data_IF_705249792166
#
_entry.id   IF_705249792166
#
_cell.length_a   1.000
_cell.length_b   1.000
_cell.length_c   1.000
_cell.angle_alpha   90.00
_cell.angle_beta   90.00
_cell.angle_gamma   90.00
#
_symmetry.space_group_name_H-M   'P 1'
#
loop_
_entity.id
_entity.type
_entity.pdbx_description
1 polymer ?
#
# COMPACT_ATOMS: atom_id res chain seq x y z
N UNK A 1 35.72 -14.84 -9.95
CA UNK A 1 34.76 -14.63 -8.74
C UNK A 1 34.73 -13.32 -8.03
N UNK A 2 33.76 -12.38 -8.13
CA UNK A 2 33.61 -11.61 -7.08
C UNK A 2 32.96 -11.80 -5.88
N UNK A 3 33.32 -11.58 -5.20
CA UNK A 3 33.17 -11.45 -3.05
C UNK A 3 32.11 -9.84 -3.52
N UNK A 4 30.82 -10.26 -3.52
CA UNK A 4 29.77 -8.79 -2.71
C UNK A 4 29.24 -8.98 -1.22
N UNK A 5 29.42 -8.06 -0.26
CA UNK A 5 29.16 -7.76 0.76
C UNK A 5 27.63 -7.08 0.50
N UNK A 6 26.50 -8.39 0.91
CA UNK A 6 24.70 -7.26 0.87
C UNK A 6 24.98 -6.76 2.65
N UNK A 7 24.56 -5.76 2.39
CA UNK A 7 24.13 -4.64 3.13
C UNK A 7 22.70 -4.30 3.38
N UNK A 8 22.63 -3.97 4.71
CA UNK A 8 21.40 -3.12 5.42
C UNK A 8 21.32 -1.69 4.33
N UNK A 9 20.20 -1.72 3.54
CA UNK A 9 19.74 -0.02 2.75
C UNK A 9 19.19 0.64 3.75
N UNK A 10 19.07 1.90 3.16
CA UNK A 10 18.35 3.27 4.03
C UNK A 10 17.09 2.28 4.58
N UNK A 11 16.86 2.65 5.84
CA UNK A 11 16.06 2.24 6.79
C UNK A 11 15.05 2.87 7.47
N UNK A 12 15.63 5.02 6.56
CA UNK A 12 14.81 5.88 7.40
C UNK A 12 15.52 6.60 8.85
N UNK A 13 17.08 6.40 8.78
CA UNK A 13 17.88 6.66 9.80
C UNK A 13 17.28 5.79 11.59
N UNK A 14 17.26 4.76 11.38
CA UNK A 14 17.05 3.74 12.49
C UNK A 14 18.41 3.22 12.74
N UNK A 15 18.66 3.72 14.08
CA UNK A 15 20.10 2.74 14.47
C UNK A 15 19.43 1.59 15.39
N UNK A 16 20.53 0.96 15.72
CA UNK A 16 19.94 -0.87 16.44
C UNK A 16 18.90 -1.97 16.57
N UNK A 17 18.48 -1.56 15.41
CA UNK A 17 17.54 -2.81 14.90
C UNK A 17 17.62 -4.08 14.86
N UNK A 18 16.54 -4.55 15.61
CA UNK A 18 16.40 -6.00 16.38
C UNK A 18 16.46 -6.78 14.85
N UNK A 19 17.06 -7.81 14.78
CA UNK A 19 16.98 -9.23 13.75
C UNK A 19 16.21 -10.14 13.93
N UNK A 20 15.06 -9.87 13.85
CA UNK A 20 14.19 -11.35 14.39
C UNK A 20 13.76 -12.23 13.62
N UNK A 21 13.99 -12.21 12.48
CA UNK A 21 14.82 -13.51 11.13
C UNK A 21 15.76 -13.46 10.45
N UNK A 22 16.34 -14.69 10.04
CA UNK A 22 17.50 -14.75 9.13
C UNK A 22 16.86 -15.78 8.53
N UNK A 23 16.69 -15.41 6.78
CA UNK A 23 16.13 -16.37 5.83
C UNK A 23 16.94 -16.92 5.27
N UNK A 24 18.30 -16.41 5.08
CA UNK A 24 19.59 -17.49 4.50
C UNK A 24 20.78 -18.40 5.11
N UNK A 25 21.02 -18.95 4.89
CA UNK A 25 22.36 -19.90 4.85
C UNK A 25 23.45 -19.86 4.40
N UNK A 26 24.41 -20.23 4.80
CA UNK A 26 25.63 -20.04 3.54
C UNK A 26 25.34 -21.60 3.63
N UNK A 27 25.66 -21.78 1.62
CA UNK A 27 25.26 -22.09 0.50
C UNK A 27 24.19 -22.49 -0.16
N UNK A 28 23.52 -21.44 0.46
CA UNK A 28 22.17 -20.90 0.04
C UNK A 28 22.35 -19.96 -1.38
N UNK A 29 21.93 -19.89 -3.04
CA UNK A 29 21.58 -19.20 -3.96
C UNK A 29 20.16 -18.50 -3.92
N UNK A 30 20.50 -17.50 -4.01
CA UNK A 30 19.79 -16.35 -3.41
C UNK A 30 19.37 -15.63 -5.02
N UNK A 31 18.19 -15.15 -5.16
CA UNK A 31 17.87 -14.25 -6.34
C UNK A 31 18.14 -12.89 -6.00
N UNK A 32 17.54 -12.02 -6.93
CA UNK A 32 17.63 -10.68 -6.80
C UNK A 32 16.29 -10.32 -5.88
N UNK A 33 15.64 -9.88 -5.17
CA UNK A 33 14.54 -9.47 -3.87
C UNK A 33 14.44 -10.71 -3.23
N UNK A 34 14.70 -11.72 -2.95
CA UNK A 34 15.10 -12.74 -1.92
C UNK A 34 14.95 -11.91 -0.79
N UNK A 35 14.32 -12.27 0.37
CA UNK A 35 14.47 -12.14 1.65
C UNK A 35 15.89 -12.75 2.64
N UNK A 36 16.30 -11.52 2.71
CA UNK A 36 17.53 -11.80 3.77
C UNK A 36 17.07 -12.19 4.93
N UNK A 37 16.84 -11.18 5.80
CA UNK A 37 16.40 -10.98 7.08
C UNK A 37 15.48 -10.26 7.04
N UNK A 38 14.78 -10.27 8.42
CA UNK A 38 13.69 -9.64 8.73
C UNK A 38 14.22 -8.66 10.09
N UNK A 39 14.23 -7.30 10.09
CA UNK A 39 14.22 -5.88 11.12
C UNK A 39 12.76 -6.00 11.74
N UNK A 40 12.93 -5.36 13.13
CA UNK A 40 12.05 -5.38 13.80
C UNK A 40 12.07 -3.57 14.38
N UNK A 41 11.63 -3.08 13.55
CA UNK A 41 11.53 -1.29 14.55
C UNK A 41 10.56 -1.13 15.80
N UNK A 42 10.26 0.00 16.28
CA UNK A 42 9.57 0.84 17.13
C UNK A 42 8.36 0.72 16.53
N UNK A 43 8.22 0.83 15.43
CA UNK A 43 6.99 1.26 14.18
C UNK A 43 6.42 -0.09 13.70
N UNK A 44 7.48 -0.71 12.73
CA UNK A 44 7.18 -1.62 11.72
C UNK A 44 8.25 -2.97 11.73
N UNK A 45 7.63 -3.82 11.15
CA UNK A 45 8.79 -5.41 10.60
C UNK A 45 8.57 -4.55 9.29
N UNK A 46 10.34 -4.87 8.69
CA UNK A 46 10.66 -4.66 7.54
C UNK A 46 11.91 -5.91 7.19
N UNK A 47 10.77 -6.31 5.93
CA UNK A 47 12.26 -7.12 5.24
C UNK A 47 13.04 -6.82 4.26
N UNK A 48 14.57 -6.94 4.02
CA UNK A 48 15.39 -6.56 3.39
C UNK A 48 15.70 -7.49 2.23
N UNK A 49 15.61 -7.03 1.62
CA UNK A 49 15.68 -8.08 0.10
C UNK A 49 16.99 -7.98 -0.59
N UNK A 50 17.31 -8.90 -1.23
CA UNK A 50 18.88 -9.08 -1.71
C UNK A 50 19.02 -7.89 -3.24
N UNK A 51 19.83 -7.52 -3.28
CA UNK A 51 20.49 -6.52 -3.99
C UNK A 51 21.22 -7.18 -5.58
N UNK A 52 21.71 -8.09 -5.15
CA UNK A 52 22.12 -9.39 -6.02
C UNK A 52 22.40 -10.95 -5.59
N UNK A 53 22.36 -11.61 -6.90
CA UNK A 53 22.00 -12.94 -7.11
C UNK A 53 23.52 -13.79 -7.04
N UNK A 54 23.33 -14.70 -6.14
CA UNK A 54 24.88 -15.42 -5.66
C UNK A 54 24.26 -17.03 -4.67
N UNK A 55 25.56 -17.22 -4.24
CA UNK A 55 25.49 -17.79 -3.73
C UNK A 55 26.26 -17.71 -2.39
N UNK A 56 25.24 -17.71 -1.09
CA UNK A 56 25.88 -16.93 0.17
C UNK A 56 27.05 -17.84 0.92
N UNK A 57 27.83 -17.23 1.03
CA UNK A 57 29.50 -18.04 1.43
C UNK A 57 29.01 -17.84 3.19
N UNK A 58 29.08 -16.59 3.66
CA UNK A 58 29.32 -16.26 5.00
C UNK A 58 27.77 -15.24 5.19
N UNK A 59 27.32 -15.95 6.10
CA UNK A 59 26.16 -14.87 7.02
C UNK A 59 26.92 -14.37 8.15
N UNK A 60 26.95 -12.84 8.56
CA UNK A 60 27.40 -12.14 9.28
C UNK A 60 26.56 -11.63 10.45
N UNK A 61 24.95 -12.50 10.52
CA UNK A 61 24.71 -11.69 11.67
C UNK A 61 23.79 -13.51 11.71
N UNK A 62 22.81 -13.09 13.04
CA UNK A 62 22.03 -13.91 13.71
C UNK A 62 20.70 -13.18 14.24
N UNK A 63 19.84 -14.23 14.44
CA UNK A 63 18.46 -13.31 15.50
C UNK A 63 18.57 -13.25 16.68
N UNK A 64 18.43 -11.54 16.66
CA UNK A 64 18.79 -10.94 18.14
C UNK A 64 19.86 -10.18 17.92
N UNK A 65 20.53 -10.24 16.82
CA UNK A 65 21.68 -9.26 16.84
C UNK A 65 20.99 -7.82 16.54
N UNK A 66 21.76 -6.97 16.81
CA UNK A 66 21.12 -5.46 16.52
C UNK A 66 22.12 -4.73 15.36
N UNK A 67 21.45 -4.37 14.12
CA UNK A 67 22.31 -3.82 12.78
C UNK A 67 21.69 -2.77 12.32
N UNK A 68 22.54 -1.64 12.13
CA UNK A 68 22.23 -0.65 11.47
C UNK A 68 22.08 -0.57 9.89
N UNK A 69 21.93 0.99 9.06
CA UNK A 69 22.08 0.73 8.00
C UNK A 69 23.59 0.55 7.67
N UNK A 70 23.82 0.18 6.01
CA UNK A 70 25.10 -0.37 6.03
C UNK A 70 26.17 -1.11 6.54
N UNK A 71 25.10 -1.80 7.73
CA UNK A 71 25.78 -3.25 8.30
C UNK A 71 25.71 -4.45 7.63
N UNK A 72 26.23 -4.89 6.97
CA UNK A 72 26.79 -6.49 6.66
C UNK A 72 26.02 -7.77 6.86
N UNK A 73 25.54 -7.66 5.96
CA UNK A 73 24.49 -9.28 6.73
C UNK A 73 24.95 -10.70 5.68
N UNK A 74 25.62 -10.41 4.60
CA UNK A 74 25.78 -11.98 4.34
C UNK A 74 27.03 -11.72 2.79
N UNK A 75 27.99 -12.14 2.83
CA UNK A 75 29.23 -12.29 1.73
C UNK A 75 28.20 -13.75 0.67
N UNK A 76 28.78 -13.10 -0.58
CA UNK A 76 27.92 -13.87 -1.66
C UNK A 76 28.75 -13.65 -2.55
N UNK A 77 29.02 -15.22 -3.27
CA UNK A 77 30.26 -15.31 -4.81
C UNK A 77 28.78 -14.97 -5.82
N UNK A 78 29.19 -13.63 -6.41
CA UNK A 78 28.39 -13.75 -7.52
C UNK A 78 28.65 -14.46 -8.82
N UNK A 79 27.44 -15.20 -9.21
CA UNK A 79 27.36 -15.95 -10.19
C UNK A 79 27.92 -15.15 -11.39
N UNK A 80 29.03 -14.60 -11.90
CA UNK A 80 29.53 -14.57 -12.96
C UNK A 80 28.09 -14.57 -14.03
N UNK A 81 28.02 -13.51 -15.14
CA UNK A 81 26.60 -13.97 -16.12
C UNK A 81 27.01 -14.91 -17.01
N UNK A 82 26.33 -16.02 -16.69
CA UNK A 82 26.00 -17.36 -17.30
C UNK A 82 24.72 -17.36 -17.74
N UNK A 83 24.45 -17.44 -18.89
CA UNK A 83 22.84 -18.23 -19.35
C UNK A 83 22.39 -19.47 -18.83
N UNK A 84 21.19 -19.17 -18.49
CA UNK A 84 20.23 -20.07 -17.92
C UNK A 84 20.80 -21.85 -18.09
N UNK A 85 20.86 -22.83 -17.05
CA UNK A 85 20.62 -23.83 -17.35
C UNK A 85 20.55 -24.61 -16.03
N UNK A 86 19.31 -25.19 -16.78
CA UNK A 86 17.88 -26.42 -15.90
C UNK A 86 18.52 -26.67 -14.35
N UNK A 87 17.44 -26.50 -13.83
CA UNK A 87 17.48 -27.01 -12.09
C UNK A 87 16.32 -28.20 -12.09
N UNK A 88 16.97 -29.29 -11.53
CA UNK A 88 16.31 -30.81 -11.68
C UNK A 88 14.87 -30.44 -10.76
N UNK A 89 14.12 -31.40 -11.62
CA UNK A 89 12.66 -31.21 -11.50
C UNK A 89 12.41 -31.99 -10.38
N UNK A 90 11.89 -31.27 -9.23
CA UNK A 90 10.84 -31.47 -8.15
C UNK A 90 9.21 -31.87 -8.66
N UNK A 91 8.61 -32.43 -8.30
CA UNK A 91 7.26 -32.70 -9.14
C UNK A 91 6.51 -31.69 -8.59
N UNK A 92 5.30 -31.60 -10.40
CA UNK A 92 4.70 -30.61 -10.40
C UNK A 92 3.44 -30.79 -9.57
N UNK A 93 3.02 -29.72 -8.93
CA UNK A 93 1.71 -28.97 -9.20
C UNK A 93 1.44 -28.23 -10.42
N UNK A 94 0.33 -28.48 -10.23
CA UNK A 94 -0.29 -28.22 -11.80
C UNK A 94 0.45 -26.74 -11.67
N UNK A 95 0.85 -26.41 -12.57
CA UNK A 95 1.53 -24.53 -12.86
C UNK A 95 0.41 -23.88 -13.58
N UNK A 96 -0.06 -23.01 -12.51
CA UNK A 96 -0.75 -21.76 -13.58
C UNK A 96 -0.41 -21.58 -15.06
N UNK A 97 -1.12 -21.87 -15.79
CA UNK A 97 -1.13 -21.87 -17.44
C UNK A 97 -0.20 -20.83 -17.65
N UNK A 98 0.81 -20.39 -18.49
CA UNK A 98 1.39 -19.25 -18.99
C UNK A 98 0.06 -18.43 -19.69
N UNK A 99 0.44 -16.77 -19.64
CA UNK A 99 -1.07 -16.68 -19.87
C UNK A 99 -0.59 -16.21 -21.65
N UNK A 100 -1.33 -17.23 -22.66
CA UNK A 100 -1.57 -17.25 -23.61
C UNK A 100 -1.15 -15.71 -23.96
N UNK A 101 -0.59 -15.66 -24.92
CA UNK A 101 -0.18 -14.97 -25.48
C UNK A 101 -1.49 -13.60 -25.91
N UNK A 102 -1.40 -12.54 -25.61
CA UNK A 102 -2.77 -11.69 -25.09
C UNK A 102 -2.90 -11.52 -26.67
N UNK A 103 -4.30 -11.86 -26.96
CA UNK A 103 -4.42 -11.32 -28.09
C UNK A 103 -4.78 -10.03 -28.58
N UNK A 104 -4.00 -8.97 -29.65
CA UNK A 104 -4.07 -7.87 -29.56
C UNK A 104 -5.33 -6.81 -29.22
N UNK A 105 -4.99 -6.38 -28.15
CA UNK A 105 -5.47 -5.89 -27.69
C UNK A 105 -6.86 -5.46 -28.63
N UNK A 106 -7.88 -4.78 -27.93
CA UNK A 106 -8.90 -4.47 -29.18
C UNK A 106 -8.29 -3.16 -29.43
N UNK A 107 -8.76 -2.29 -30.54
CA UNK A 107 -7.92 -0.79 -31.05
C UNK A 107 -9.77 -0.20 -30.10
N UNK A 108 -8.72 0.56 -29.30
CA UNK A 108 -9.60 1.23 -28.60
C UNK A 108 -10.49 2.02 -29.79
N UNK A 109 -12.18 2.43 -29.62
CA UNK A 109 -13.04 2.74 -30.33
C UNK A 109 -12.52 3.75 -30.32
N UNK A 110 -12.42 4.73 -32.05
CA UNK A 110 -12.53 6.20 -32.05
C UNK A 110 -13.43 6.41 -31.58
N UNK A 111 -13.65 7.80 -30.82
CA UNK A 111 -14.47 8.45 -30.27
C UNK A 111 -14.71 9.38 -31.39
N UNK A 112 -16.13 9.38 -31.93
CA UNK A 112 -16.27 10.32 -33.00
C UNK A 112 -17.56 11.50 -32.62
N UNK A 113 -17.61 11.67 -31.21
CA UNK A 113 -18.35 12.79 -30.85
C UNK A 113 -17.24 14.38 -30.59
N UNK A 114 -18.17 15.28 -29.86
CA UNK A 114 -17.29 16.03 -29.34
C UNK A 114 -16.93 15.99 -27.53
N UNK A 115 -16.37 16.19 -26.95
CA UNK A 115 -15.86 16.49 -25.98
C UNK A 115 -16.37 17.72 -24.86
N UNK A 116 -17.18 17.47 -23.42
CA UNK A 116 -17.69 18.63 -22.68
C UNK A 116 -16.89 19.66 -22.15
N UNK A 117 -15.43 18.64 -21.42
CA UNK A 117 -14.41 18.98 -21.01
C UNK A 117 -13.00 18.37 -21.57
N UNK A 118 -11.82 18.93 -21.29
CA UNK A 118 -10.93 18.95 -21.65
C UNK A 118 -9.75 18.44 -20.29
N UNK A 119 -8.92 17.58 -20.37
CA UNK A 119 -8.11 17.47 -19.45
C UNK A 119 -6.73 16.87 -19.68
N UNK A 120 -5.90 17.28 -18.66
CA UNK A 120 -4.49 16.61 -18.35
C UNK A 120 -4.43 15.29 -18.33
N UNK A 121 -5.39 15.29 -16.85
CA UNK A 121 -5.20 13.71 -16.28
C UNK A 121 -7.20 13.76 -15.54
N UNK A 122 -7.21 12.67 -16.06
CA UNK A 122 -9.00 11.89 -15.67
C UNK A 122 -8.34 10.86 -14.79
N UNK A 123 -8.53 10.85 -13.34
CA UNK A 123 -8.88 9.93 -12.69
C UNK A 123 -10.25 9.13 -12.34
N UNK A 124 -10.29 8.05 -12.43
CA UNK A 124 -12.03 7.46 -12.49
C UNK A 124 -11.70 6.59 -11.11
N UNK A 125 -12.33 6.73 -10.23
CA UNK A 125 -12.23 6.29 -8.62
C UNK A 125 -12.10 7.71 -7.63
N UNK A 126 -12.55 8.21 -6.68
CA UNK A 126 -12.24 9.04 -5.78
C UNK A 126 -11.92 8.11 -4.43
N UNK A 127 -11.00 7.03 -4.67
CA UNK A 127 -10.86 6.28 -3.64
C UNK A 127 -9.54 6.51 -3.06
N UNK A 128 -8.51 5.81 -2.07
CA UNK A 128 -7.21 6.26 -1.55
C UNK A 128 -6.05 6.89 -2.84
N UNK A 129 -6.12 5.37 -3.83
CA UNK A 129 -5.08 5.59 -4.63
C UNK A 129 -5.66 6.56 -5.75
N UNK A 130 -6.99 7.12 -6.00
CA UNK A 130 -7.52 7.82 -6.84
C UNK A 130 -6.88 9.18 -6.22
N UNK A 131 -7.52 9.72 -5.30
CA UNK A 131 -7.29 11.08 -5.45
C UNK A 131 -5.70 11.18 -4.97
N UNK A 132 -5.60 10.36 -4.54
CA UNK A 132 -3.25 10.93 -4.00
C UNK A 132 -3.25 10.89 -5.80
N UNK A 133 -3.20 9.99 -6.91
CA UNK A 133 -2.75 9.98 -8.27
C UNK A 133 -3.51 11.29 -8.57
N UNK A 134 -4.63 12.21 -8.05
CA UNK A 134 -5.11 13.47 -8.90
C UNK A 134 -4.69 14.36 -8.46
N UNK A 135 -4.13 14.44 -6.98
CA UNK A 135 -3.87 15.42 -6.53
C UNK A 135 -1.95 15.45 -6.78
N UNK A 136 -1.20 14.52 -7.07
CA UNK A 136 0.10 14.54 -7.21
C UNK A 136 -0.06 14.91 -9.08
N UNK A 137 -0.50 14.83 -9.54
CA UNK A 137 -1.15 15.43 -11.12
C UNK A 137 -1.45 16.98 -11.19
N UNK A 138 -2.46 17.33 -9.92
CA UNK A 138 -2.93 19.00 -10.09
C UNK A 138 -1.26 19.59 -9.45
N UNK A 139 -0.90 19.13 -8.51
CA UNK A 139 0.64 19.50 -7.81
C UNK A 139 1.59 20.08 -8.89
N UNK A 140 2.23 19.32 -9.43
CA UNK A 140 2.57 18.83 -11.04
C UNK A 140 2.13 19.73 -11.91
N UNK A 141 0.67 20.84 -11.64
CA UNK A 141 0.13 21.74 -12.86
C UNK A 141 -0.24 21.24 -13.81
N UNK A 142 -0.86 20.34 -13.74
CA UNK A 142 -1.41 19.22 -14.87
C UNK A 142 -3.39 19.74 -14.33
N UNK A 143 -3.87 20.07 -15.79
CA UNK A 143 -5.91 19.77 -15.30
C UNK A 143 -6.02 18.87 -15.33
N UNK A 144 -6.60 18.75 -13.34
CA UNK A 144 -7.09 17.08 -13.28
C UNK A 144 -8.73 16.99 -13.07
N UNK A 145 -8.86 15.83 -13.39
CA UNK A 145 -10.60 15.55 -13.07
C UNK A 145 -10.52 15.00 -12.03
N UNK A 146 -11.61 13.91 -11.48
CA UNK A 146 -11.66 12.94 -10.54
C UNK A 146 -13.25 12.94 -11.26
N UNK A 147 -13.72 11.29 -11.22
CA UNK A 147 -14.84 10.56 -11.50
C UNK A 147 -15.34 10.31 -10.64
N UNK A 148 -15.77 10.51 -9.44
CA UNK A 148 -16.77 9.53 -8.19
C UNK A 148 -17.84 9.06 -8.31
N UNK A 149 -18.34 8.22 -8.37
CA UNK A 149 -20.09 7.77 -8.52
C UNK A 149 -20.20 8.34 -7.17
N UNK A 150 -20.00 8.42 -6.13
CA UNK A 150 -20.28 8.74 -4.52
C UNK A 150 -20.39 9.83 -4.34
N UNK A 151 -21.42 10.59 -3.19
CA UNK A 151 -21.29 12.23 -2.96
C UNK A 151 -20.05 12.81 -2.45
N UNK A 152 -18.86 11.53 -1.85
CA UNK A 152 -17.55 11.84 -0.89
C UNK A 152 -16.45 11.44 -1.82
N UNK A 153 -15.71 12.13 -1.63
CA UNK A 153 -14.32 10.89 -2.06
C UNK A 153 -13.73 10.18 -0.58
N UNK A 154 -13.13 9.58 -0.83
CA UNK A 154 -12.64 8.65 0.08
C UNK A 154 -12.70 7.09 -0.04
N UNK A 155 -13.17 7.24 -1.14
CA UNK A 155 -13.75 5.50 -1.40
C UNK A 155 -13.84 4.50 -0.33
N UNK A 156 -14.27 3.34 -0.45
CA UNK A 156 -14.85 2.62 0.79
C UNK A 156 -13.84 2.48 2.45
N UNK A 157 -12.21 3.39 1.62
CA UNK A 157 -11.28 3.32 2.93
C UNK A 157 -12.24 4.04 3.53
N UNK A 158 -12.55 5.34 3.47
CA UNK A 158 -12.91 6.61 4.50
C UNK A 158 -13.97 6.39 4.62
N UNK A 159 -15.07 5.91 4.07
CA UNK A 159 -16.80 5.75 3.98
C UNK A 159 -17.22 4.72 5.35
N UNK A 160 -16.21 3.40 5.03
CA UNK A 160 -17.11 2.64 4.82
C UNK A 160 -16.21 1.59 5.39
N UNK A 161 -14.79 2.02 5.64
CA UNK A 161 -14.01 0.66 5.91
C UNK A 161 -12.86 1.41 6.86
N UNK A 162 -11.65 1.36 6.83
CA UNK A 162 -10.60 1.87 7.14
C UNK A 162 -10.39 2.85 8.69
N UNK A 163 -11.09 3.66 8.33
CA UNK A 163 -11.36 4.75 9.51
C UNK A 163 -12.55 4.58 10.14
N UNK A 164 -13.71 4.34 9.35
CA UNK A 164 -14.97 3.69 10.86
C UNK A 164 -14.50 3.04 11.72
N UNK A 165 -13.50 1.49 11.04
CA UNK A 165 -13.59 0.28 11.60
C UNK A 165 -12.23 0.74 12.91
N UNK A 166 -11.26 1.51 12.60
CA UNK A 166 -10.06 2.41 13.11
C UNK A 166 -10.37 2.97 14.71
N UNK A 167 -11.30 4.26 14.17
CA UNK A 167 -12.23 4.48 15.14
C UNK A 167 -12.95 3.88 15.80
N UNK A 168 -13.52 3.00 16.13
CA UNK A 168 -14.47 2.18 16.68
C UNK A 168 -13.43 1.17 17.61
N UNK A 169 -12.26 0.52 16.51
CA UNK A 169 -11.42 -0.13 17.70
C UNK A 169 -10.25 0.60 18.19
N UNK A 170 -9.72 1.58 18.40
CA UNK A 170 -9.49 2.57 19.22
C UNK A 170 -10.28 2.76 20.38
N UNK A 171 -11.66 2.90 20.29
CA UNK A 171 -11.98 2.86 21.73
C UNK A 171 -12.46 1.87 22.79
N UNK A 172 -11.85 0.56 21.94
CA UNK A 172 -12.36 -0.65 22.79
C UNK A 172 -11.19 -1.13 23.15
N UNK A 173 -9.63 -0.53 22.20
CA UNK A 173 -8.52 -0.49 23.03
C UNK A 173 -8.26 0.20 24.44
N UNK A 174 -8.99 1.19 23.47
CA UNK A 174 -8.74 2.33 24.93
C UNK A 174 -9.56 1.38 26.41
N UNK A 175 -10.63 0.55 26.32
CA UNK A 175 -11.30 0.35 27.56
C UNK A 175 -10.73 -1.19 27.77
N UNK A 176 -10.08 -1.73 26.88
CA UNK A 176 -9.03 -2.85 27.58
C UNK A 176 -8.03 -2.35 28.20
N UNK A 177 -6.95 -1.29 27.71
CA UNK A 177 -6.13 -0.94 28.07
C UNK A 177 -6.70 -0.33 29.81
N UNK A 178 -7.90 0.41 30.66
CA UNK A 178 -8.22 0.29 31.18
C UNK A 178 -8.17 -0.44 32.21
N UNK A 179 -8.58 -1.58 31.58
CA UNK A 179 -8.82 -3.11 32.18
C UNK A 179 -7.43 -3.35 32.77
N UNK A 180 -6.43 -3.77 31.90
CA UNK A 180 -5.39 -3.68 32.62
C UNK A 180 -4.45 -2.79 33.54
N UNK A 181 -5.11 -1.83 34.25
CA UNK A 181 -4.56 -1.03 35.46
C UNK A 181 -4.68 -1.74 36.25
N UNK A 182 -6.00 -2.27 36.33
CA UNK A 182 -6.30 -2.91 37.84
C UNK A 182 -5.46 -4.02 38.33
N UNK A 183 -4.22 -4.47 37.67
CA UNK A 183 -2.93 -5.14 38.06
C UNK A 183 -1.75 -4.13 38.66
N UNK A 184 -2.14 -2.93 38.69
CA UNK A 184 -1.43 -1.93 38.95
C UNK A 184 -1.93 -1.51 40.17
N UNK A 185 -2.92 -1.45 40.86
CA UNK A 185 -3.76 -1.28 42.04
C UNK A 185 -4.57 -0.48 41.47
N UNK A 186 -5.26 0.45 40.06
CA UNK A 186 -5.70 1.12 39.64
C UNK A 186 -6.99 0.42 39.52
N UNK A 187 -8.29 1.10 39.96
CA UNK A 187 -9.76 0.44 39.40
C UNK A 187 -10.24 1.54 39.05
N UNK A 188 -11.25 1.08 37.92
CA UNK A 188 -12.51 2.25 37.61
C UNK A 188 -13.77 1.25 37.31
N UNK A 189 -14.63 1.79 37.27
CA UNK A 189 -16.34 1.27 37.40
C UNK A 189 -16.19 0.82 36.00
N UNK A 190 -17.13 0.06 35.73
CA UNK A 190 -17.73 -0.90 34.55
C UNK A 190 -18.28 0.20 33.45
N UNK A 191 -17.55 0.34 32.40
CA UNK A 191 -18.05 1.45 30.78
C UNK A 191 -19.31 1.28 30.90
N UNK A 192 -19.98 2.83 31.03
CA UNK A 192 -21.16 3.08 30.88
C UNK A 192 -21.20 3.16 29.12
N UNK A 193 -21.96 2.28 28.36
CA UNK A 193 -21.66 2.59 26.48
C UNK A 193 -23.27 3.22 26.24
N UNK A 194 -22.67 4.54 25.29
CA UNK A 194 -24.15 4.55 24.38
C UNK A 194 -23.75 4.70 23.14
N UNK A 195 -24.52 3.58 22.75
CA UNK A 195 -24.03 3.06 21.43
C UNK A 195 -24.92 4.32 19.98
N UNK A 196 -25.65 5.00 20.46
CA UNK A 196 -26.10 6.02 19.43
C UNK A 196 -24.96 7.39 19.08
N UNK A 197 -24.32 7.52 20.69
CA UNK A 197 -23.22 8.34 20.92
C UNK A 197 -22.01 8.57 20.31
N UNK A 198 -21.47 6.91 20.06
CA UNK A 198 -20.45 6.40 19.75
C UNK A 198 -20.45 6.11 18.04
N UNK A 199 -21.77 6.20 17.84
CA UNK A 199 -22.25 5.68 16.21
C UNK A 199 -22.05 7.34 15.71
N UNK A 200 -22.15 8.33 16.39
CA UNK A 200 -22.50 9.76 16.12
C UNK A 200 -20.51 10.36 16.20
N UNK A 201 -19.78 9.56 17.15
CA UNK A 201 -18.16 10.04 16.73
C UNK A 201 -17.65 9.15 15.30
N UNK A 202 -18.04 8.29 15.26
CA UNK A 202 -17.55 7.64 14.38
C UNK A 202 -17.98 8.03 12.74
N UNK A 203 -19.30 8.95 12.87
CA UNK A 203 -19.51 9.77 11.82
C UNK A 203 -19.42 11.17 11.64
N UNK A 204 -18.90 11.74 12.77
CA UNK A 204 -17.70 12.88 13.18
C UNK A 204 -16.45 12.62 12.68
N UNK A 205 -15.78 11.57 12.45
CA UNK A 205 -14.38 11.32 11.95
C UNK A 205 -14.75 11.33 10.23
N UNK A 206 -15.55 10.38 10.08
CA UNK A 206 -15.62 10.05 8.37
C UNK A 206 -15.70 11.32 8.06
N UNK A 207 -16.83 12.51 8.44
CA UNK A 207 -17.18 13.65 7.89
C UNK A 207 -15.71 14.68 7.83
N UNK A 208 -15.36 14.72 8.51
CA UNK A 208 -13.58 15.38 9.33
C UNK A 208 -13.01 15.18 7.46
N UNK A 209 -12.55 13.82 7.98
CA UNK A 209 -11.48 13.24 6.85
C UNK A 209 -12.18 13.49 5.03
N UNK A 210 -13.40 13.14 5.23
CA UNK A 210 -13.54 12.90 3.78
C UNK A 210 -14.30 14.94 3.47
N UNK A 211 -14.34 15.65 4.10
CA UNK A 211 -14.76 17.06 4.52
C UNK A 211 -13.13 17.39 3.92
N UNK A 212 -12.23 17.12 4.93
CA UNK A 212 -10.86 17.68 4.38
C UNK A 212 -10.57 17.28 3.07
N UNK A 213 -10.22 15.94 2.40
CA UNK A 213 -10.36 15.59 1.10
C UNK A 213 -11.15 16.66 0.23
N UNK A 214 -12.07 17.21 0.10
CA UNK A 214 -13.16 17.98 -0.42
C UNK A 214 -12.26 19.47 -0.77
N UNK A 215 -11.84 19.86 0.64
CA UNK A 215 -11.15 21.16 0.68
C UNK A 215 -9.44 20.75 -0.20
N UNK A 216 -9.08 20.07 0.21
CA UNK A 216 -7.56 19.30 -0.45
C UNK A 216 -8.04 19.39 -2.24
N UNK A 217 -9.03 18.68 -2.43
CA UNK A 217 -9.39 18.73 -4.00
C UNK A 217 -9.69 20.16 -4.97
N UNK A 218 -10.55 21.21 -3.65
CA UNK A 218 -10.52 22.24 -4.29
C UNK A 218 -9.46 23.58 -4.34
N UNK A 219 -8.66 23.25 -3.00
CA UNK A 219 -7.26 24.20 -2.97
C UNK A 219 -6.55 24.09 -4.20
N UNK A 220 -6.31 22.63 -4.76
CA UNK A 220 -5.82 21.90 -5.49
C UNK A 220 -6.22 22.59 -7.20
N UNK A 221 -7.35 22.89 -7.52
CA UNK A 221 -7.95 23.27 -8.39
C UNK A 221 -8.47 21.94 -9.37
N UNK A 222 -8.74 20.74 -8.26
CA UNK A 222 -9.08 19.52 -9.15
C UNK A 222 -10.60 19.22 -9.39
N UNK A 223 -11.03 19.16 -10.48
CA UNK A 223 -12.49 18.91 -10.85
C UNK A 223 -13.03 17.84 -9.90
N UNK A 224 -14.04 17.64 -9.55
CA UNK A 224 -14.57 16.59 -8.38
C UNK A 224 -16.15 16.35 -9.53
N UNK A 225 -16.36 14.95 -10.43
CA UNK A 225 -17.12 15.09 -11.00
C UNK A 225 -17.83 14.13 -10.38
N UNK A 226 -19.14 14.45 -10.12
CA UNK A 226 -19.96 13.18 -9.53
C UNK A 226 -20.87 12.67 -10.56
N UNK A 227 -20.27 10.64 -10.71
CA UNK A 227 -20.81 10.20 -11.91
C UNK A 227 -20.43 8.89 -11.94
N UNK A 228 -21.15 7.93 -12.80
CA UNK A 228 -20.35 6.56 -13.29
C UNK A 228 -19.47 6.95 -14.85
N UNK A 229 -18.33 6.37 -14.65
CA UNK A 229 -17.68 6.89 -15.58
C UNK A 229 -17.39 5.76 -16.35
N UNK A 230 -17.29 5.63 -18.01
CA UNK A 230 -16.81 4.35 -18.88
C UNK A 230 -16.08 5.25 -19.86
N UNK A 231 -15.02 4.26 -20.17
CA UNK A 231 -14.02 4.42 -21.76
C UNK A 231 -14.91 4.30 -22.67
N UNK A 232 -14.67 5.08 -23.56
CA UNK A 232 -15.92 4.95 -24.89
C UNK A 232 -14.85 5.35 -25.74
N UNK A 233 -13.24 5.11 -25.37
CA UNK A 233 -12.15 5.93 -26.44
C UNK A 233 -10.91 5.28 -25.72
N UNK A 234 -9.59 5.55 -26.72
CA UNK A 234 -8.37 5.71 -25.89
C UNK A 234 -8.62 6.96 -24.42
N UNK A 235 -8.93 7.90 -25.00
CA UNK A 235 -8.33 9.11 -24.33
C UNK A 235 -9.90 9.86 -24.11
N UNK A 236 -11.28 9.12 -24.14
CA UNK A 236 -12.26 9.47 -23.83
C UNK A 236 -13.50 8.96 -22.37
N UNK A 237 -13.83 9.59 -21.50
CA UNK A 237 -14.57 8.70 -20.64
C UNK A 237 -15.99 9.47 -21.06
N UNK A 238 -17.05 8.22 -20.66
CA UNK A 238 -18.34 9.07 -20.42
C UNK A 238 -18.98 8.86 -19.10
N UNK A 239 -19.47 10.17 -19.17
CA UNK A 239 -19.66 9.98 -17.56
C UNK A 239 -21.34 10.44 -17.68
N UNK A 240 -21.88 9.36 -17.03
CA UNK A 240 -23.32 9.46 -16.20
C UNK A 240 -23.36 9.93 -14.87
N UNK A 241 -24.69 11.17 -14.78
CA UNK A 241 -24.28 12.21 -14.13
C UNK A 241 -25.04 11.26 -12.68
N UNK A 242 -24.43 10.73 -11.99
CA UNK A 242 -25.56 10.38 -10.43
C UNK A 242 -26.20 10.90 -9.62
N UNK A 243 -27.08 11.41 -8.92
CA UNK A 243 -28.22 11.39 -8.09
C UNK A 243 -27.13 11.09 -6.69
N UNK A 244 -26.92 11.65 -6.06
CA UNK A 244 -26.28 11.25 -4.71
C UNK A 244 -26.69 9.61 -4.38
N UNK A 245 -25.37 9.18 -4.52
CA UNK A 245 -25.71 7.71 -4.06
C UNK A 245 -24.32 7.89 -2.73
N UNK A 246 -24.98 7.15 -1.50
CA UNK A 246 -24.44 7.86 -0.74
C UNK A 246 -23.72 5.84 -0.33
N UNK A 247 -22.74 6.26 0.49
CA UNK A 247 -22.71 4.45 0.58
C UNK A 247 -23.36 3.94 1.89
N UNK A 248 -23.70 2.34 1.33
CA UNK A 248 -24.49 1.38 2.20
C UNK A 248 -23.14 1.03 3.48
#
# INVERSE_FOLDING_TARGET
MSLIELKVPDIGGHENVDIIAVEIKAGDTIAIDDTLITLETDKATMDVPAEAAGVVKEVKVKVGDKISEGGVIAVIEAAGAATAAEAPKAAAAPAPEAPKAAAPAPQAAQFAGSADAEYDVVVLGGGPGGYSAAFAAADEGLKTAIIEQYSTLGGVCLNVGCIPSKALLHNAAVIDEVKHLVKNGIKFGEPEINVDELRGYKEKVIAKLTGGLAGMAKARKVDVIQGNGQFVGANHIEVSLTESTQYE
#
